data_IF_246956027368
#
_entry.id   IF_246956027368
#
_cell.length_a   1.000
_cell.length_b   1.000
_cell.length_c   1.000
_cell.angle_alpha   90.00
_cell.angle_beta   90.00
_cell.angle_gamma   90.00
#
_symmetry.space_group_name_H-M   'P 1'
#
loop_
_entity.id
_entity.type
_entity.pdbx_description
1 polymer ?
#
# COMPACT_ATOMS: atom_id res chain seq x y z
N UNK A 1 -1.75 3.97 12.94
CA UNK A 1 -2.08 2.35 12.23
C UNK A 1 -1.47 1.32 12.80
N UNK A 2 -0.61 1.00 12.46
CA UNK A 2 0.15 -0.08 12.55
C UNK A 2 0.06 -1.14 13.80
N UNK A 3 -0.09 -0.13 14.81
CA UNK A 3 -0.30 -0.57 16.62
C UNK A 3 -1.71 -1.05 17.12
N UNK A 4 -2.51 0.06 16.16
CA UNK A 4 -4.11 -0.31 16.62
C UNK A 4 -4.53 -1.59 16.35
N UNK A 5 -5.08 -2.09 15.23
CA UNK A 5 -4.93 -2.76 14.53
C UNK A 5 -3.66 -3.95 14.65
N UNK A 6 -3.70 -4.64 15.26
CA UNK A 6 -2.31 -5.71 15.45
C UNK A 6 -1.57 -6.17 13.87
N UNK A 7 -1.16 -5.27 13.18
CA UNK A 7 -0.69 -5.58 12.05
C UNK A 7 0.23 -6.84 11.75
N UNK A 8 1.29 -6.28 12.95
CA UNK A 8 2.41 -7.19 13.13
C UNK A 8 2.41 -8.41 13.68
N UNK A 9 1.12 -8.45 14.53
CA UNK A 9 0.90 -9.93 15.37
C UNK A 9 0.06 -10.60 14.25
N UNK A 10 -0.62 -10.03 13.21
CA UNK A 10 -1.76 -10.94 12.70
C UNK A 10 -1.15 -11.22 11.05
N UNK A 11 -0.62 -12.51 11.36
CA UNK A 11 -0.29 -12.77 10.29
C UNK A 11 -1.35 -12.91 8.57
N UNK A 12 -2.58 -12.91 8.79
CA UNK A 12 -3.73 -12.33 7.77
C UNK A 12 -3.17 -10.86 7.18
N UNK A 13 -2.82 -9.99 8.47
CA UNK A 13 -2.67 -8.88 7.70
C UNK A 13 -0.95 -8.44 7.44
N UNK A 14 -0.10 -9.28 7.73
CA UNK A 14 0.73 -9.26 7.16
C UNK A 14 1.14 -9.77 5.81
N UNK A 15 0.47 -10.66 5.46
CA UNK A 15 0.54 -11.16 4.08
C UNK A 15 0.60 -10.22 3.01
N UNK A 16 -0.95 -9.24 3.29
CA UNK A 16 -0.88 -7.82 1.95
C UNK A 16 0.18 -7.17 1.85
N UNK A 17 0.28 -6.65 3.34
CA UNK A 17 1.62 -5.85 3.82
C UNK A 17 2.89 -6.00 2.66
N UNK A 18 3.26 -7.37 2.53
CA UNK A 18 4.53 -8.21 2.19
C UNK A 18 4.39 -8.04 0.69
N UNK A 19 2.89 -8.87 0.43
CA UNK A 19 3.06 -9.40 -1.06
C UNK A 19 2.53 -7.82 -1.85
N UNK A 20 1.41 -6.66 -1.34
CA UNK A 20 1.26 -5.91 -2.38
C UNK A 20 2.25 -4.83 -2.28
N UNK A 21 3.21 -4.59 -0.85
CA UNK A 21 4.08 -3.31 -1.34
C UNK A 21 5.24 -3.99 -2.39
N UNK A 22 5.62 -5.97 -2.32
CA UNK A 22 7.01 -6.52 -3.06
C UNK A 22 6.19 -6.19 -4.41
N UNK A 23 4.85 -6.85 -4.72
CA UNK A 23 4.24 -6.49 -6.36
C UNK A 23 4.81 -5.08 -6.80
N UNK A 24 4.31 -4.34 -5.83
CA UNK A 24 4.36 -2.81 -6.29
C UNK A 24 5.55 -2.26 -7.18
N UNK A 25 6.54 -2.78 -5.87
CA UNK A 25 8.26 -2.35 -6.16
C UNK A 25 8.37 -3.27 -7.08
N UNK A 26 8.16 -4.34 -7.45
CA UNK A 26 8.33 -4.94 -8.67
C UNK A 26 8.38 -4.48 -9.90
N UNK A 27 6.64 -4.13 -9.73
CA UNK A 27 6.43 -2.82 -10.95
C UNK A 27 6.96 -1.45 -11.19
N UNK A 28 7.19 -0.97 -10.42
CA UNK A 28 8.03 0.39 -10.58
C UNK A 28 9.57 0.09 -10.72
N UNK A 29 9.48 -0.79 -10.52
CA UNK A 29 11.08 -1.10 -11.40
C UNK A 29 10.77 -1.22 -12.90
N UNK A 30 10.31 -2.31 -12.77
CA UNK A 30 10.48 -2.73 -14.35
C UNK A 30 9.68 -1.66 -15.12
N UNK A 31 8.81 -0.85 -14.74
CA UNK A 31 8.06 0.36 -15.49
C UNK A 31 9.33 1.32 -15.82
N UNK A 32 10.61 1.68 -14.68
CA UNK A 32 11.63 2.25 -14.76
C UNK A 32 12.52 1.53 -15.91
N UNK A 33 12.81 0.20 -15.78
CA UNK A 33 13.82 -0.32 -16.85
C UNK A 33 13.32 0.07 -18.27
N UNK A 34 11.90 -0.47 -18.53
CA UNK A 34 11.61 -0.11 -19.89
C UNK A 34 11.68 0.78 -20.63
N UNK A 35 11.74 2.02 -19.62
CA UNK A 35 11.49 3.79 -19.69
C UNK A 35 10.71 4.15 -19.86
N UNK A 36 9.40 3.61 -19.02
CA UNK A 36 8.01 4.19 -19.46
C UNK A 36 8.32 5.50 -18.29
N UNK A 37 9.00 5.01 -17.22
CA UNK A 37 8.63 5.65 -15.61
C UNK A 37 10.51 6.05 -15.86
N UNK A 38 10.75 7.57 -15.78
CA UNK A 38 11.74 8.17 -15.57
C UNK A 38 12.90 8.00 -14.29
N UNK A 39 13.54 7.74 -14.20
CA UNK A 39 14.70 7.58 -13.11
C UNK A 39 14.17 8.85 -12.32
N UNK A 40 14.07 8.76 -10.72
CA UNK A 40 13.58 9.89 -9.94
C UNK A 40 15.15 10.64 -9.61
N UNK A 41 14.57 11.83 -9.92
CA UNK A 41 15.85 12.70 -10.34
C UNK A 41 16.60 12.89 -8.67
N UNK A 42 17.01 12.34 -7.70
CA UNK A 42 17.87 12.07 -6.65
C UNK A 42 16.95 12.83 -5.27
N UNK A 43 16.58 13.63 -5.79
CA UNK A 43 14.59 14.30 -5.00
C UNK A 43 14.87 13.48 -3.74
N UNK A 44 15.13 13.17 -2.42
CA UNK A 44 14.39 12.31 -1.43
C UNK A 44 13.34 13.19 -1.12
N UNK A 45 11.65 13.01 -1.47
CA UNK A 45 10.63 13.64 -0.54
C UNK A 45 10.26 13.42 0.70
N UNK A 46 9.81 14.25 1.13
CA UNK A 46 9.93 14.07 2.63
C UNK A 46 8.63 13.08 3.10
N UNK A 47 8.82 12.17 4.14
CA UNK A 47 7.23 11.34 4.37
C UNK A 47 6.41 11.99 5.08
N UNK A 48 5.38 12.53 3.70
CA UNK A 48 4.28 13.24 4.31
C UNK A 48 3.82 14.15 3.41
N UNK A 49 4.28 13.98 2.15
CA UNK A 49 4.38 14.81 1.16
C UNK A 49 2.64 14.44 0.39
N UNK A 50 1.68 14.78 -0.04
CA UNK A 50 0.63 14.31 -1.06
C UNK A 50 1.43 13.22 -2.25
N UNK A 51 0.72 12.38 -2.33
CA UNK A 51 1.17 11.30 -3.28
C UNK A 51 1.67 11.67 -4.64
N UNK A 52 0.68 12.85 -5.10
CA UNK A 52 0.41 13.75 -6.28
C UNK A 52 1.60 14.72 -6.37
N UNK A 53 2.10 15.60 -5.23
CA UNK A 53 2.97 16.19 -5.30
C UNK A 53 4.08 15.32 -4.93
N UNK A 54 4.41 14.18 -4.37
CA UNK A 54 5.94 14.20 -4.42
C UNK A 54 6.38 13.15 -5.84
N UNK A 55 5.04 12.96 -6.80
CA UNK A 55 6.00 12.38 -7.74
C UNK A 55 6.16 13.19 -8.64
N UNK A 56 6.04 14.33 -8.73
CA UNK A 56 5.98 15.64 -9.23
C UNK A 56 7.55 16.61 -8.86
N UNK A 57 7.89 16.14 -7.75
CA UNK A 57 9.09 16.60 -7.16
C UNK A 57 10.14 15.41 -7.68
N UNK A 58 9.67 14.15 -7.96
CA UNK A 58 10.58 13.33 -7.90
C UNK A 58 11.32 13.81 -9.86
N UNK A 59 10.65 14.43 -10.51
CA UNK A 59 11.35 15.21 -11.47
C UNK A 59 10.26 14.66 -13.41
N UNK A 60 9.14 14.22 -12.35
CA UNK A 60 7.55 13.69 -13.43
C UNK A 60 7.12 13.61 -13.42
N UNK A 61 5.62 13.89 -14.45
CA UNK A 61 4.22 13.79 -14.22
C UNK A 61 3.55 12.50 -14.53
N UNK A 62 4.41 11.73 -14.78
CA UNK A 62 4.55 10.20 -15.00
C UNK A 62 4.52 9.18 -13.88
N UNK A 63 5.49 9.68 -13.05
CA UNK A 63 5.44 8.98 -11.41
C UNK A 63 4.76 9.76 -10.58
N UNK A 64 4.16 10.68 -11.15
CA UNK A 64 2.67 11.21 -10.15
C UNK A 64 1.44 10.42 -10.54
N UNK A 65 1.64 10.17 -12.04
CA UNK A 65 0.28 8.98 -12.72
C UNK A 65 -0.08 7.61 -11.89
N UNK A 66 1.96 7.26 -12.12
CA UNK A 66 2.14 5.93 -11.70
C UNK A 66 1.40 5.89 -10.13
N UNK A 67 1.91 6.74 -9.19
CA UNK A 67 1.89 6.46 -7.70
C UNK A 67 -0.21 6.46 -7.37
N UNK A 68 -0.25 7.75 -8.03
CA UNK A 68 -1.91 7.69 -7.74
C UNK A 68 -2.70 6.57 -8.56
N UNK A 69 -2.88 5.85 -9.71
CA UNK A 69 -3.17 4.37 -10.22
C UNK A 69 -2.74 3.41 -8.92
N UNK A 70 -1.01 3.70 -8.56
CA UNK A 70 -0.81 2.64 -7.63
C UNK A 70 -1.76 2.57 -6.06
N UNK A 71 -2.23 4.03 -5.81
CA UNK A 71 -2.76 3.60 -4.36
C UNK A 71 -4.08 3.56 -4.67
N UNK A 72 -4.69 3.83 -5.86
CA UNK A 72 -6.04 2.84 -5.96
C UNK A 72 -5.84 1.46 -6.17
N UNK A 73 -4.62 0.83 -6.70
CA UNK A 73 -4.30 -0.73 -6.67
C UNK A 73 -3.99 -1.41 -5.27
N UNK A 74 -3.36 -0.59 -4.43
CA UNK A 74 -3.41 -1.07 -3.38
C UNK A 74 -4.23 -1.24 -2.13
N UNK A 75 -5.18 0.27 -2.73
CA UNK A 75 -6.76 0.28 -1.65
C UNK A 75 -7.39 -0.69 -1.95
N UNK A 76 -7.65 -1.47 -3.59
CA UNK A 76 -8.34 -2.90 -3.95
C UNK A 76 -7.31 -3.64 -3.40
N UNK A 77 -6.29 -3.86 -2.99
CA UNK A 77 -5.37 -5.00 -2.57
C UNK A 77 -6.01 -5.63 -1.44
N UNK A 78 -5.73 -4.12 -0.31
CA UNK A 78 -5.93 -4.08 1.11
C UNK A 78 -7.90 -3.84 1.24
N UNK A 79 -8.24 -3.88 0.47
CA UNK A 79 -10.13 -3.87 0.76
C UNK A 79 -10.05 -5.43 0.92
N UNK A 80 -9.70 -6.28 0.52
CA UNK A 80 -10.22 -7.45 0.21
C UNK A 80 -9.79 -8.67 1.62
N UNK A 81 -8.03 -7.95 1.97
CA UNK A 81 -8.04 -8.51 3.35
C UNK A 81 -8.30 -7.94 4.12
N UNK A 82 -8.51 -6.88 4.59
CA UNK A 82 -9.46 -5.64 5.13
C UNK A 82 -11.02 -6.14 5.48
N UNK A 83 -11.64 -6.44 4.82
CA UNK A 83 -12.76 -7.13 5.02
C UNK A 83 -12.41 -8.75 5.41
N UNK A 84 -11.43 -9.44 5.11
CA UNK A 84 -11.32 -10.70 6.15
C UNK A 84 -10.98 -10.53 7.22
N UNK A 85 -10.08 -9.50 7.51
CA UNK A 85 -9.78 -9.58 9.04
C UNK A 85 -11.31 -8.69 10.14
N UNK A 86 -12.09 -8.02 9.39
CA UNK A 86 -12.40 -7.42 9.66
C UNK A 86 -14.13 -8.61 10.09
N UNK A 87 -14.21 -9.30 9.41
CA UNK A 87 -14.83 -10.39 9.12
C UNK A 87 -14.74 -11.77 10.80
N UNK A 88 -13.85 -11.65 10.68
CA UNK A 88 -12.66 -12.75 12.09
C UNK A 88 -13.00 -11.77 13.63
N UNK A 89 -12.97 -10.40 13.79
CA UNK A 89 -13.41 -9.61 15.13
C UNK A 89 -14.50 -9.67 14.93
N UNK A 90 -15.33 -9.25 14.20
CA UNK A 90 -16.96 -9.57 14.29
C UNK A 90 -17.37 -10.65 14.65
N UNK A 91 -17.10 -12.25 14.54
CA UNK A 91 -16.52 -13.43 14.94
C UNK A 91 -16.47 -13.23 16.41
N UNK A 92 -15.31 -12.97 16.43
CA UNK A 92 -14.90 -12.96 18.41
C UNK A 92 -15.57 -12.01 19.12
N UNK A 93 -16.54 -11.11 18.98
CA UNK A 93 -17.02 -10.38 19.67
C UNK A 93 -18.20 -11.14 19.65
N UNK A 94 -18.91 -11.77 18.34
CA UNK A 94 -20.37 -11.94 19.13
C UNK A 94 -20.11 -13.97 19.46
N UNK A 95 -19.03 -14.27 20.10
CA UNK A 95 -19.08 -15.33 20.40
C UNK A 95 -18.91 -15.08 22.42
N UNK A 96 -18.30 -13.99 22.53
CA UNK A 96 -17.87 -13.71 24.17
C UNK A 96 -18.70 -13.13 24.58
N UNK A 97 -19.99 -12.61 23.90
CA UNK A 97 -21.37 -12.31 24.73
C UNK A 97 -22.40 -13.45 25.10
N UNK A 98 -22.05 -14.86 24.64
CA UNK A 98 -22.42 -16.21 24.88
C UNK A 98 -22.12 -16.66 25.76
N UNK A 99 -21.50 -16.03 27.16
CA UNK A 99 -21.01 -16.80 28.04
C UNK A 99 -21.44 -16.05 29.41
#
# INVERSE_FOLDING_TARGET
MAYGVPLVMNFTLAIPYIFINGIMLGIAWYLTVIGVLPRVAGVSTPAGMPIIISGFMQGSWKIAAFQFIGLFARFAGWYFFFKTADLVACREENQTDTI
#
